data_IF_477394990253
#
_entry.id   IF_477394990253
#
_cell.length_a   1.000
_cell.length_b   1.000
_cell.length_c   1.000
_cell.angle_alpha   90.00
_cell.angle_beta   90.00
_cell.angle_gamma   90.00
#
_symmetry.space_group_name_H-M   'P 1'
#
loop_
_entity.id
_entity.type
_entity.pdbx_description
1 polymer ?
#
# COMPACT_ATOMS: atom_id res chain seq x y z
N UNK A 1 -6.83 -21.94 46.79
CA UNK A 1 -7.75 -20.92 47.48
C UNK A 1 -8.90 -21.37 46.03
N UNK A 2 -10.62 -21.20 46.19
CA UNK A 2 -11.48 -21.10 45.58
C UNK A 2 -11.88 -19.78 45.87
N UNK A 3 -11.32 -18.42 44.17
CA UNK A 3 -11.83 -17.40 44.64
C UNK A 3 -13.49 -17.73 44.01
N UNK A 4 -14.16 -16.47 44.75
CA UNK A 4 -15.65 -15.97 44.56
C UNK A 4 -16.46 -16.26 43.15
N UNK A 5 -17.18 -17.15 43.26
CA UNK A 5 -17.72 -17.11 41.29
C UNK A 5 -18.38 -15.91 41.02
N UNK A 6 -18.59 -15.08 41.54
CA UNK A 6 -18.95 -13.62 41.47
C UNK A 6 -17.64 -12.72 41.33
N UNK A 7 -16.39 -12.99 41.71
CA UNK A 7 -15.38 -11.71 41.20
C UNK A 7 -14.55 -11.82 40.15
N UNK A 8 -14.97 -10.88 39.37
CA UNK A 8 -14.92 -10.23 37.97
C UNK A 8 -12.98 -9.07 38.30
N UNK A 9 -12.56 -9.84 37.61
CA UNK A 9 -11.16 -8.96 37.70
C UNK A 9 -10.77 -7.39 36.96
N UNK A 10 -12.08 -7.01 36.72
CA UNK A 10 -12.56 -5.82 35.74
C UNK A 10 -11.58 -5.59 34.19
N UNK A 11 -10.66 -4.56 34.18
CA UNK A 11 -9.45 -4.54 33.07
C UNK A 11 -8.21 -4.93 33.02
N UNK A 12 -8.20 -6.29 32.77
CA UNK A 12 -6.63 -6.64 32.47
C UNK A 12 -5.72 -5.92 31.93
N UNK A 13 -4.51 -5.87 32.02
CA UNK A 13 -3.94 -4.97 31.12
C UNK A 13 -2.08 -5.64 31.70
N UNK A 14 -1.68 -6.27 30.17
CA UNK A 14 -0.30 -6.85 30.04
C UNK A 14 0.43 -6.25 29.00
N UNK A 15 1.15 -5.37 29.31
CA UNK A 15 1.65 -4.03 28.63
C UNK A 15 3.44 -4.24 28.91
N UNK A 16 3.97 -4.66 28.09
CA UNK A 16 5.03 -4.41 28.19
C UNK A 16 6.03 -5.09 28.89
N UNK A 17 6.03 -6.55 28.79
CA UNK A 17 5.78 -7.98 29.04
C UNK A 17 7.05 -9.28 28.06
N UNK A 18 7.77 -9.83 28.12
CA UNK A 18 8.25 -10.92 27.42
C UNK A 18 7.78 -12.22 28.32
N UNK A 19 7.70 -13.36 27.64
CA UNK A 19 7.35 -14.52 27.95
C UNK A 19 7.89 -15.60 26.80
N UNK A 20 8.78 -16.36 27.74
CA UNK A 20 10.26 -17.29 27.02
C UNK A 20 10.31 -18.72 27.37
N UNK A 21 9.64 -19.46 26.83
CA UNK A 21 10.31 -20.66 27.31
C UNK A 21 9.08 -21.80 28.17
N UNK A 22 7.89 -21.33 27.83
CA UNK A 22 6.66 -21.81 28.27
C UNK A 22 6.02 -23.40 27.64
N UNK A 23 6.15 -24.59 28.06
CA UNK A 23 6.11 -25.75 27.55
C UNK A 23 4.24 -25.86 27.33
N UNK A 24 3.59 -24.98 27.81
CA UNK A 24 1.89 -24.82 26.90
C UNK A 24 1.83 -23.51 26.74
N UNK A 25 0.28 -22.79 27.01
CA UNK A 25 0.25 -21.71 26.78
C UNK A 25 0.69 -20.82 28.05
N UNK A 26 1.18 -19.37 27.11
CA UNK A 26 2.07 -18.46 27.96
C UNK A 26 0.64 -17.83 28.84
N UNK A 27 0.00 -17.20 28.26
CA UNK A 27 -1.49 -17.20 28.79
C UNK A 27 -2.91 -17.47 28.68
N UNK A 28 -3.50 -17.53 29.37
CA UNK A 28 -4.42 -18.48 29.65
C UNK A 28 -5.85 -18.03 30.44
N UNK A 29 -6.73 -17.98 29.92
CA UNK A 29 -8.25 -17.61 30.02
C UNK A 29 -8.98 -18.46 29.58
N UNK A 30 -9.64 -18.94 31.17
CA UNK A 30 -10.72 -19.67 30.82
C UNK A 30 -11.66 -19.27 31.47
N UNK A 31 -12.52 -19.10 30.70
CA UNK A 31 -14.04 -18.28 31.07
C UNK A 31 -15.37 -19.09 31.17
N UNK A 32 -16.42 -19.01 30.63
CA UNK A 32 -17.73 -19.51 30.80
C UNK A 32 -17.81 -20.95 30.58
N UNK A 33 -17.14 -21.14 29.20
CA UNK A 33 -17.10 -22.03 28.55
C UNK A 33 -16.31 -23.67 29.62
N UNK A 34 -15.78 -23.57 30.36
CA UNK A 34 -14.79 -24.17 31.27
C UNK A 34 -15.61 -24.18 32.59
N UNK A 35 -16.41 -22.95 33.19
CA UNK A 35 -16.72 -22.84 34.64
C UNK A 35 -17.70 -22.34 34.49
N UNK A 36 -18.68 -22.38 35.77
CA UNK A 36 -19.88 -21.89 36.03
C UNK A 36 -19.91 -20.68 36.69
N UNK A 37 -19.38 -19.49 35.50
CA UNK A 37 -19.25 -18.29 35.82
C UNK A 37 -19.88 -17.63 34.86
N UNK A 38 -20.19 -16.16 35.00
CA UNK A 38 -21.21 -15.44 33.33
C UNK A 38 -19.96 -14.62 33.10
N UNK A 39 -18.73 -13.94 33.67
CA UNK A 39 -18.03 -13.34 33.50
C UNK A 39 -16.48 -13.31 34.31
N UNK A 40 -15.23 -13.38 34.11
CA UNK A 40 -14.68 -13.72 34.66
C UNK A 40 -13.29 -12.29 34.49
N UNK A 41 -13.23 -11.52 33.25
CA UNK A 41 -12.63 -10.13 33.35
C UNK A 41 -13.39 -9.26 32.60
N UNK A 42 -13.52 -8.02 32.99
CA UNK A 42 -14.35 -7.23 31.30
C UNK A 42 -13.60 -6.54 30.59
N UNK A 43 -12.63 -6.64 30.49
CA UNK A 43 -11.64 -6.90 29.40
C UNK A 43 -10.29 -7.29 29.32
N UNK A 44 -9.75 -8.12 28.09
CA UNK A 44 -8.19 -8.24 27.73
C UNK A 44 -7.66 -7.51 27.09
N UNK A 45 -6.17 -6.91 27.42
CA UNK A 45 -5.64 -5.83 26.98
C UNK A 45 -3.97 -6.81 26.89
N UNK A 46 -3.53 -6.99 25.66
CA UNK A 46 -1.83 -7.29 25.67
C UNK A 46 -1.44 -6.20 24.93
N UNK A 47 -0.21 -5.81 24.93
CA UNK A 47 0.23 -4.88 24.22
C UNK A 47 1.65 -4.78 24.31
N UNK A 48 2.77 -4.36 23.49
CA UNK A 48 4.10 -3.93 23.83
C UNK A 48 4.38 -5.77 24.31
N UNK A 49 4.41 -6.87 23.86
CA UNK A 49 4.79 -7.64 24.60
C UNK A 49 5.25 -8.81 23.64
N UNK A 50 6.39 -9.56 24.26
CA UNK A 50 7.37 -10.28 23.65
C UNK A 50 7.11 -12.17 23.68
N UNK A 51 6.62 -12.84 22.88
CA UNK A 51 6.63 -13.93 22.71
C UNK A 51 7.72 -15.01 22.50
N UNK A 52 8.45 -15.70 23.09
CA UNK A 52 9.05 -16.68 22.44
C UNK A 52 9.55 -17.91 22.88
N UNK A 53 9.88 -18.84 21.96
CA UNK A 53 9.58 -20.36 22.78
C UNK A 53 8.41 -21.12 23.42
N UNK A 54 7.21 -20.59 23.30
CA UNK A 54 5.89 -20.79 23.55
C UNK A 54 5.38 -22.35 22.93
N UNK A 55 5.52 -23.07 23.55
CA UNK A 55 4.78 -24.99 22.79
C UNK A 55 3.97 -25.11 22.49
N UNK A 56 2.62 -24.06 22.58
CA UNK A 56 1.29 -24.55 22.81
C UNK A 56 0.89 -22.50 21.87
N UNK A 57 -0.31 -22.27 22.54
CA UNK A 57 -0.49 -20.73 22.26
C UNK A 57 -0.05 -19.64 23.34
N UNK A 58 0.54 -18.50 22.18
CA UNK A 58 1.36 -17.02 23.43
C UNK A 58 -0.07 -16.86 24.12
N UNK A 59 -1.10 -16.77 23.28
CA UNK A 59 -2.75 -16.61 24.04
C UNK A 59 -3.79 -17.17 23.46
N UNK A 60 -3.86 -17.92 24.60
CA UNK A 60 -5.53 -18.49 24.18
C UNK A 60 -6.57 -18.00 25.56
N UNK A 61 -7.81 -17.60 24.85
CA UNK A 61 -8.92 -16.97 25.06
C UNK A 61 -9.77 -18.07 25.43
N UNK A 62 -10.63 -18.50 26.32
CA UNK A 62 -11.81 -19.77 26.20
C UNK A 62 -13.14 -19.59 26.89
N UNK A 63 -13.68 -19.14 25.84
CA UNK A 63 -15.39 -18.75 26.23
C UNK A 63 -16.35 -19.54 25.64
N UNK A 64 -17.54 -19.50 25.96
CA UNK A 64 -18.85 -20.04 25.42
C UNK A 64 -19.31 -19.64 24.40
N UNK A 65 -20.33 -20.04 23.38
CA UNK A 65 -21.39 -18.88 22.85
C UNK A 65 -22.35 -18.70 23.34
N UNK A 66 -22.82 -18.13 24.30
CA UNK A 66 -23.69 -17.08 24.91
C UNK A 66 -23.87 -15.82 23.67
N UNK A 67 -24.47 -15.34 22.99
CA UNK A 67 -25.03 -14.88 22.76
C UNK A 67 -25.95 -13.84 23.86
N UNK A 68 -26.39 -13.62 24.66
CA UNK A 68 -27.15 -12.86 25.74
C UNK A 68 -26.50 -12.81 27.04
N UNK A 69 -25.13 -12.84 27.22
CA UNK A 69 -24.13 -12.76 27.79
C UNK A 69 -22.65 -12.70 26.93
N UNK A 70 -22.41 -11.69 25.87
CA UNK A 70 -21.44 -11.93 25.58
C UNK A 70 -20.05 -11.91 26.87
N UNK A 71 -19.16 -12.83 26.46
CA UNK A 71 -17.81 -12.55 27.33
C UNK A 71 -17.21 -11.29 27.14
N UNK A 72 -16.01 -11.23 27.50
CA UNK A 72 -14.80 -10.04 27.73
C UNK A 72 -14.58 -9.67 25.67
N UNK A 73 -14.40 -8.50 25.69
CA UNK A 73 -13.61 -8.03 24.32
C UNK A 73 -11.96 -8.31 24.42
N UNK A 74 -11.60 -8.63 23.43
CA UNK A 74 -9.74 -9.00 23.79
C UNK A 74 -9.24 -7.79 22.61
N UNK A 75 -7.95 -7.14 23.07
CA UNK A 75 -7.37 -6.29 22.44
C UNK A 75 -5.68 -7.02 22.50
N UNK A 76 -5.16 -7.15 21.54
CA UNK A 76 -3.75 -7.53 20.98
C UNK A 76 -3.13 -6.78 19.91
N UNK A 77 -2.18 -5.66 20.60
CA UNK A 77 -1.42 -5.05 20.03
C UNK A 77 0.37 -4.40 20.44
N UNK A 78 0.70 -4.59 18.72
CA UNK A 78 2.02 -4.60 19.53
C UNK A 78 2.55 -5.31 19.54
N UNK A 79 2.48 -7.06 19.08
CA UNK A 79 3.33 -8.20 20.00
C UNK A 79 4.00 -8.42 18.76
N UNK A 80 5.37 -9.22 19.29
CA UNK A 80 6.43 -10.10 18.45
C UNK A 80 6.80 -11.64 19.28
N UNK A 81 6.16 -12.57 18.25
CA UNK A 81 6.09 -13.95 18.17
C UNK A 81 7.27 -14.46 17.56
N UNK A 82 7.91 -14.71 18.03
CA UNK A 82 9.42 -16.03 17.48
C UNK A 82 9.25 -17.22 17.97
N UNK A 83 9.83 -18.15 17.31
CA UNK A 83 10.50 -19.52 17.41
C UNK A 83 9.39 -20.48 18.58
N UNK A 84 7.67 -19.81 18.60
CA UNK A 84 6.82 -20.66 19.00
C UNK A 84 6.31 -21.30 18.00
N UNK A 85 4.67 -21.92 18.84
CA UNK A 85 4.00 -23.05 17.98
C UNK A 85 3.36 -22.30 17.08
N UNK A 86 2.91 -23.04 15.91
CA UNK A 86 2.41 -22.27 15.01
C UNK A 86 0.97 -22.18 15.09
N UNK A 87 0.41 -21.63 16.60
CA UNK A 87 -1.08 -21.70 16.79
C UNK A 87 -0.72 -20.43 17.71
N UNK A 88 -0.55 -19.29 17.48
CA UNK A 88 -0.25 -17.84 17.93
C UNK A 88 -0.85 -17.50 18.80
N UNK A 89 -2.06 -17.54 18.20
CA UNK A 89 -3.48 -16.64 18.90
C UNK A 89 -4.56 -17.79 18.91
N UNK A 90 -5.04 -18.02 19.91
CA UNK A 90 -6.04 -19.07 20.28
C UNK A 90 -7.71 -18.19 20.61
N UNK A 91 -8.78 -17.27 20.16
CA UNK A 91 -9.50 -16.69 21.30
C UNK A 91 -10.77 -16.97 20.62
N UNK A 92 -11.53 -18.12 21.17
CA UNK A 92 -12.86 -18.86 21.28
C UNK A 92 -13.70 -18.06 21.72
N UNK A 93 -14.59 -17.17 21.07
CA UNK A 93 -16.08 -16.66 21.30
C UNK A 93 -15.72 -15.75 22.10
N UNK A 94 -14.78 -14.74 22.12
CA UNK A 94 -14.97 -13.88 23.02
C UNK A 94 -16.00 -12.39 22.70
N UNK A 95 -15.55 -11.45 23.39
CA UNK A 95 -17.02 -10.63 23.15
C UNK A 95 -16.42 -9.42 22.37
N UNK A 96 -15.80 -9.77 21.12
CA UNK A 96 -15.03 -9.31 20.05
C UNK A 96 -13.63 -9.53 20.60
N UNK A 97 -12.74 -8.97 19.34
CA UNK A 97 -11.45 -9.16 19.04
C UNK A 97 -11.21 -8.39 18.18
N UNK A 98 -9.68 -7.75 18.44
CA UNK A 98 -8.96 -7.03 17.61
C UNK A 98 -7.18 -7.10 17.91
N UNK A 99 -6.87 -7.80 16.81
CA UNK A 99 -5.67 -8.44 16.85
C UNK A 99 -4.85 -7.46 15.66
N UNK A 100 -3.28 -7.10 15.98
CA UNK A 100 -3.02 -6.24 14.76
C UNK A 100 -1.62 -5.75 15.57
N UNK A 101 -0.95 -5.25 14.73
CA UNK A 101 0.18 -4.87 14.71
C UNK A 101 1.26 -5.91 14.94
N UNK A 102 1.37 -7.04 14.30
CA UNK A 102 2.08 -8.38 14.86
C UNK A 102 3.07 -9.07 13.89
N UNK A 103 4.09 -9.52 14.92
CA UNK A 103 5.47 -10.12 14.06
C UNK A 103 4.81 -11.48 14.82
N UNK A 104 4.88 -12.33 13.50
CA UNK A 104 5.26 -13.92 13.51
C UNK A 104 6.16 -14.33 12.98
N UNK A 105 7.45 -14.66 13.25
CA UNK A 105 8.37 -15.36 12.94
C UNK A 105 8.95 -16.74 13.37
N UNK A 106 9.48 -17.26 12.16
CA UNK A 106 10.34 -18.82 12.83
C UNK A 106 9.22 -19.96 13.43
N UNK A 107 8.15 -20.15 13.15
CA UNK A 107 7.24 -20.92 13.39
C UNK A 107 7.59 -21.87 13.88
N UNK A 108 7.60 -22.97 14.99
CA UNK A 108 7.70 -24.26 14.75
C UNK A 108 6.66 -25.62 15.40
N UNK A 109 6.60 -26.73 14.62
CA UNK A 109 5.66 -27.40 15.59
C UNK A 109 5.66 -27.86 16.87
N UNK A 110 4.09 -28.16 17.59
CA UNK A 110 3.86 -27.75 18.54
C UNK A 110 4.44 -29.23 19.31
N UNK A 111 5.25 -29.46 20.68
CA UNK A 111 5.17 -30.78 20.95
C UNK A 111 4.06 -31.78 21.65
N UNK A 112 2.65 -31.05 21.38
CA UNK A 112 1.10 -31.16 22.00
C UNK A 112 -0.14 -31.35 21.15
N UNK A 113 0.57 -31.17 19.67
CA UNK A 113 -0.47 -31.52 18.91
C UNK A 113 -1.50 -30.31 18.50
N UNK A 114 -0.97 -29.45 18.96
CA UNK A 114 -2.21 -28.45 18.74
C UNK A 114 -2.06 -27.60 17.18
N UNK A 115 -0.97 -28.02 16.22
CA UNK A 115 -1.14 -27.09 15.13
C UNK A 115 -2.64 -27.63 14.61
N UNK A 116 -2.84 -26.06 14.61
CA UNK A 116 -4.23 -25.50 14.27
C UNK A 116 -4.26 -24.56 13.39
N UNK A 117 -4.98 -23.55 13.51
CA UNK A 117 -4.43 -22.54 12.60
C UNK A 117 -3.53 -21.57 13.14
N UNK A 118 -2.19 -20.79 12.47
CA UNK A 118 -1.76 -19.78 13.17
C UNK A 118 -2.22 -18.71 14.08
N UNK A 119 -3.56 -18.61 13.65
CA UNK A 119 -4.86 -17.78 14.33
C UNK A 119 -6.03 -17.83 14.12
N UNK A 120 -6.89 -18.26 15.19
CA UNK A 120 -8.27 -18.27 15.22
C UNK A 120 -8.90 -17.48 16.36
N UNK A 121 -9.39 -16.17 15.88
CA UNK A 121 -9.90 -14.89 16.35
C UNK A 121 -11.41 -15.09 15.74
N UNK A 122 -12.07 -15.76 17.17
CA UNK A 122 -13.48 -16.13 16.73
C UNK A 122 -14.11 -14.96 17.73
N UNK A 123 -15.07 -14.28 17.46
CA UNK A 123 -16.18 -13.94 17.89
C UNK A 123 -17.28 -14.27 18.29
N UNK A 124 -17.91 -13.94 19.65
CA UNK A 124 -19.59 -13.94 19.87
C UNK A 124 -20.19 -13.84 18.60
N UNK A 125 -21.39 -14.28 19.17
CA UNK A 125 -22.46 -14.26 17.84
C UNK A 125 -23.00 -12.61 17.47
N UNK A 126 -22.66 -12.15 16.36
CA UNK A 126 -23.06 -11.08 16.13
C UNK A 126 -21.83 -9.75 16.48
N UNK A 127 -21.01 -10.47 17.34
CA UNK A 127 -19.43 -9.64 18.17
C UNK A 127 -18.76 -10.09 17.53
N UNK A 128 -18.09 -9.06 16.03
CA UNK A 128 -16.77 -9.37 15.23
C UNK A 128 -15.53 -9.56 15.84
N UNK A 129 -14.70 -10.17 15.08
CA UNK A 129 -13.11 -10.40 15.38
C UNK A 129 -12.65 -9.63 14.15
N UNK A 130 -11.64 -8.61 14.45
CA UNK A 130 -10.78 -8.08 13.49
C UNK A 130 -9.03 -8.22 13.51
N UNK A 131 -8.46 -9.30 12.68
CA UNK A 131 -7.05 -9.14 12.31
C UNK A 131 -6.92 -8.30 10.89
N UNK A 132 -5.12 -7.36 11.18
CA UNK A 132 -5.12 -6.65 10.72
C UNK A 132 -3.35 -6.49 10.62
N UNK A 133 -2.30 -6.07 10.03
CA UNK A 133 -1.11 -5.56 10.45
C UNK A 133 -0.83 -6.74 11.02
N UNK A 134 -0.43 -7.66 9.98
CA UNK A 134 0.32 -8.94 10.53
C UNK A 134 1.17 -9.34 9.54
N UNK A 135 3.11 -9.33 10.10
CA UNK A 135 3.89 -10.36 9.35
C UNK A 135 4.23 -11.53 10.05
N UNK A 136 4.18 -11.93 8.57
CA UNK A 136 4.50 -13.58 9.00
C UNK A 136 5.40 -14.25 8.17
N UNK A 137 7.30 -14.51 8.92
CA UNK A 137 8.19 -14.38 8.16
C UNK A 137 8.69 -16.30 8.98
N UNK A 138 9.14 -16.81 7.39
CA UNK A 138 9.07 -18.27 8.10
C UNK A 138 8.21 -18.67 8.98
N UNK A 139 6.94 -18.86 8.78
CA UNK A 139 5.64 -19.40 9.03
C UNK A 139 5.57 -20.65 8.36
N UNK A 140 5.33 -21.61 8.82
CA UNK A 140 5.08 -22.92 7.73
C UNK A 140 3.70 -22.76 7.61
N UNK A 141 2.62 -22.32 7.96
CA UNK A 141 1.64 -21.92 7.47
C UNK A 141 0.78 -21.13 7.96
N UNK A 142 0.17 -19.90 6.94
CA UNK A 142 -0.16 -19.03 7.47
C UNK A 142 -1.69 -18.50 7.12
N UNK A 143 -2.08 -19.49 8.34
CA UNK A 143 -4.17 -19.26 8.35
C UNK A 143 -4.58 -18.64 9.27
N UNK A 144 -4.66 -17.86 9.42
CA UNK A 144 -5.54 -16.75 9.62
C UNK A 144 -7.11 -16.46 9.95
N UNK A 145 -7.63 -16.88 10.65
CA UNK A 145 -9.33 -16.65 11.17
C UNK A 145 -10.13 -15.59 11.32
N UNK A 146 -10.55 -15.30 11.46
CA UNK A 146 -11.82 -14.03 12.15
C UNK A 146 -13.09 -14.51 11.53
N UNK A 147 -13.76 -14.59 12.87
CA UNK A 147 -15.65 -15.30 13.21
C UNK A 147 -16.23 -14.23 13.07
N UNK A 148 -17.64 -13.67 12.40
CA UNK A 148 -18.32 -13.12 12.46
C UNK A 148 -17.78 -11.46 12.17
N UNK A 149 -16.24 -11.44 11.56
CA UNK A 149 -15.55 -10.01 11.22
C UNK A 149 -14.63 -11.00 10.21
N UNK A 150 -13.59 -9.76 9.94
CA UNK A 150 -12.62 -9.73 8.69
C UNK A 150 -11.45 -10.04 9.36
N UNK A 151 -10.07 -10.86 8.32
CA UNK A 151 -8.53 -10.08 8.48
C UNK A 151 -8.60 -9.51 6.97
N UNK A 152 -8.04 -8.51 7.24
CA UNK A 152 -7.81 -7.31 6.21
C UNK A 152 -6.30 -8.20 5.76
N UNK A 153 -6.51 -8.98 4.59
CA UNK A 153 -5.09 -9.27 3.54
C UNK A 153 -4.41 -8.61 2.89
N UNK A 154 -4.93 -7.21 2.36
CA UNK A 154 -3.69 -6.22 2.19
C UNK A 154 -3.04 -5.83 3.41
N UNK A 155 -2.78 -6.24 4.73
CA UNK A 155 -2.12 -6.00 5.83
C UNK A 155 -1.29 -7.24 6.45
N UNK A 156 -1.57 -8.36 5.93
CA UNK A 156 -0.94 -9.32 5.83
C UNK A 156 0.58 -9.66 4.94
N UNK A 157 1.49 -9.40 5.48
CA UNK A 157 2.93 -9.76 4.76
C UNK A 157 3.54 -10.82 5.10
N UNK A 158 5.06 -11.20 4.74
CA UNK A 158 5.44 -12.42 4.49
C UNK A 158 7.30 -12.17 4.63
N UNK A 159 7.45 -10.55 5.00
CA UNK A 159 9.01 -9.72 5.03
C UNK A 159 9.88 -9.92 6.13
N UNK A 160 10.92 -10.56 6.17
CA UNK A 160 12.32 -10.53 6.89
C UNK A 160 11.61 -9.50 7.69
N UNK A 161 11.44 -9.80 9.43
CA UNK A 161 11.42 -8.90 9.99
C UNK A 161 13.47 -8.02 10.43
N UNK A 162 14.19 -8.50 9.67
CA UNK A 162 15.68 -7.95 10.47
C UNK A 162 16.08 -7.99 11.77
N UNK A 163 15.49 -8.93 12.55
CA UNK A 163 15.88 -9.06 13.91
C UNK A 163 17.44 -9.53 14.44
N UNK A 164 17.77 -8.20 14.77
CA UNK A 164 19.39 -8.04 15.08
C UNK A 164 20.07 -9.53 15.25
N UNK A 165 19.51 -10.23 16.67
CA UNK A 165 20.33 -11.65 16.85
C UNK A 165 18.54 -12.10 17.54
N UNK A 166 18.05 -12.94 16.92
CA UNK A 166 16.56 -13.60 17.14
C UNK A 166 17.00 -14.98 18.27
N UNK A 167 18.37 -15.50 17.61
CA UNK A 167 18.98 -16.40 18.48
C UNK A 167 19.51 -16.19 20.39
N UNK A 168 19.94 -14.94 20.13
CA UNK A 168 19.73 -14.27 21.51
C UNK A 168 18.92 -13.51 22.02
N UNK A 169 17.41 -13.82 21.79
CA UNK A 169 16.48 -13.18 21.90
C UNK A 169 16.70 -11.48 21.96
N UNK A 170 17.38 -11.27 20.86
CA UNK A 170 17.65 -9.79 20.78
C UNK A 170 16.61 -9.73 19.15
N UNK A 171 15.49 -9.03 19.54
CA UNK A 171 14.66 -8.87 18.79
C UNK A 171 14.65 -7.42 18.11
N UNK A 172 15.33 -6.13 18.27
CA UNK A 172 16.06 -5.34 17.91
C UNK A 172 15.46 -5.77 16.20
N UNK A 173 14.38 -4.44 16.05
CA UNK A 173 14.47 -4.21 14.11
C UNK A 173 15.78 -3.70 13.92
N UNK A 174 16.53 -4.10 13.09
CA UNK A 174 17.40 -3.37 12.10
C UNK A 174 16.70 -2.69 11.86
N UNK A 175 17.81 -1.06 11.68
CA UNK A 175 17.49 0.29 10.35
C UNK A 175 16.50 0.03 9.39
N UNK A 176 17.20 -1.51 8.95
CA UNK A 176 16.76 -1.75 7.29
C UNK A 176 15.28 -2.32 7.21
N UNK A 177 14.74 -2.58 8.38
CA UNK A 177 13.34 -3.65 8.08
C UNK A 177 12.87 -2.70 7.64
N UNK A 178 11.77 -3.46 6.44
CA UNK A 178 10.39 -2.94 5.86
C UNK A 178 9.46 -2.80 7.32
N UNK A 179 9.37 -3.29 8.03
CA UNK A 179 8.59 -3.73 9.08
C UNK A 179 8.04 -1.96 9.71
N UNK A 180 8.94 -1.48 9.82
CA UNK A 180 8.75 0.26 10.66
C UNK A 180 7.67 0.84 9.64
N UNK A 181 6.83 1.77 10.35
CA UNK A 181 5.57 2.57 9.35
C UNK A 181 4.48 1.44 9.07
N UNK A 182 4.90 0.40 9.19
CA UNK A 182 3.46 -0.51 8.95
C UNK A 182 2.29 -0.73 9.72
N UNK A 183 3.06 -0.40 11.31
CA UNK A 183 1.95 -0.66 11.90
C UNK A 183 0.43 0.33 11.74
N UNK A 184 -0.98 0.00 11.73
CA UNK A 184 -2.19 0.22 12.03
C UNK A 184 -2.14 1.93 12.22
N UNK A 185 -1.30 2.34 13.45
CA UNK A 185 -0.41 3.51 13.60
C UNK A 185 0.40 4.44 13.13
N UNK A 186 0.97 3.64 12.01
CA UNK A 186 2.39 4.26 11.22
C UNK A 186 3.75 4.00 12.41
N UNK A 187 3.38 3.33 13.39
CA UNK A 187 4.59 2.97 13.93
C UNK A 187 5.03 1.38 13.36
N UNK A 188 6.04 0.52 13.90
CA UNK A 188 6.79 -0.33 13.54
C UNK A 188 5.48 -1.71 13.79
N UNK A 189 5.41 -2.43 13.10
CA UNK A 189 4.89 -3.90 13.33
C UNK A 189 5.99 -4.27 14.61
N UNK A 190 4.81 -5.52 15.31
CA UNK A 190 5.64 -5.90 16.47
C UNK A 190 5.62 -4.95 17.88
N UNK A 191 6.19 -5.77 18.92
CA UNK A 191 6.61 -5.06 20.40
C UNK A 191 7.21 -3.69 19.91
N UNK A 192 6.84 -2.52 20.24
CA UNK A 192 7.49 -1.35 19.87
C UNK A 192 8.86 -1.24 20.77
N UNK A 193 9.20 -2.07 21.89
CA UNK A 193 10.15 -1.85 22.48
C UNK A 193 11.54 -2.86 21.96
N UNK A 194 11.52 -3.23 20.83
CA UNK A 194 12.67 -3.68 19.99
C UNK A 194 12.48 -2.59 18.47
N UNK A 195 11.61 -1.85 18.40
CA UNK A 195 11.55 -0.81 17.58
C UNK A 195 12.61 0.39 17.92
N UNK A 196 13.90 0.46 18.10
CA UNK A 196 14.59 1.66 18.49
C UNK A 196 15.09 2.31 17.38
N UNK A 197 15.12 2.01 16.14
CA UNK A 197 16.45 2.51 15.31
C UNK A 197 15.62 3.65 14.54
N UNK A 198 16.45 4.39 14.09
CA UNK A 198 15.99 5.20 12.77
C UNK A 198 15.96 4.45 11.70
N UNK A 199 14.45 4.59 11.10
CA UNK A 199 14.25 3.19 9.58
C UNK A 199 15.03 4.13 8.44
N UNK A 200 15.70 3.25 7.50
CA UNK A 200 16.40 4.01 6.51
C UNK A 200 15.65 3.58 5.06
N UNK A 201 14.68 2.99 5.08
CA UNK A 201 13.79 2.64 3.90
C UNK A 201 13.00 4.13 3.68
N UNK A 202 12.75 4.26 2.54
CA UNK A 202 12.05 5.18 1.61
C UNK A 202 10.55 5.16 1.06
N UNK A 203 9.71 5.30 0.82
CA UNK A 203 8.35 5.66 0.63
C UNK A 203 8.03 6.25 -0.89
N UNK A 204 7.36 5.70 -1.99
CA UNK A 204 7.01 6.77 -2.90
C UNK A 204 5.37 7.33 -2.64
N UNK A 205 4.65 8.76 -2.40
CA UNK A 205 3.76 8.79 -2.44
C UNK A 205 3.09 9.34 -3.68
N UNK A 206 2.67 8.55 -4.63
CA UNK A 206 2.32 8.94 -6.02
C UNK A 206 0.49 9.20 -5.98
N UNK A 207 0.78 11.18 -6.29
CA UNK A 207 -1.19 11.77 -6.46
C UNK A 207 -1.56 11.49 -7.93
N UNK A 208 -2.32 11.19 -7.83
CA UNK A 208 -2.70 10.92 -9.24
C UNK A 208 -3.84 12.03 -9.52
N UNK A 209 -3.89 13.12 -10.28
CA UNK A 209 -4.35 14.05 -10.65
C UNK A 209 -5.29 14.31 -11.90
N UNK A 210 -5.96 13.22 -12.20
CA UNK A 210 -7.04 12.82 -13.00
C UNK A 210 -7.25 11.02 -13.65
N UNK A 211 -8.27 11.09 -14.96
CA UNK A 211 -8.56 9.78 -14.64
C UNK A 211 -6.96 9.31 -15.22
N UNK A 212 -6.59 8.34 -14.35
CA UNK A 212 -5.23 7.41 -14.78
C UNK A 212 -5.45 6.76 -13.86
N UNK A 213 -4.26 6.05 -13.55
CA UNK A 213 -3.35 5.18 -12.78
C UNK A 213 -1.98 5.20 -12.92
N UNK A 214 -1.05 5.05 -12.09
CA UNK A 214 0.25 4.70 -12.08
C UNK A 214 1.00 3.45 -11.64
N UNK A 215 1.80 2.58 -12.82
CA UNK A 215 2.10 1.68 -12.27
C UNK A 215 3.90 1.55 -11.87
N UNK A 216 4.08 0.75 -10.83
CA UNK A 216 5.18 1.20 -10.45
C UNK A 216 6.35 0.09 -10.16
N UNK A 217 7.66 -0.56 -10.95
CA UNK A 217 8.47 -1.16 -10.91
C UNK A 217 9.95 -1.29 -10.49
N UNK A 218 10.75 -2.14 -9.91
CA UNK A 218 9.60 -3.08 -8.85
C UNK A 218 8.74 -2.15 -7.70
N UNK A 219 7.69 -3.41 -7.47
CA UNK A 219 6.89 -2.77 -6.57
C UNK A 219 7.62 -3.01 -4.70
N UNK A 220 6.87 -2.20 -4.09
CA UNK A 220 7.44 -2.04 -2.66
C UNK A 220 7.43 -3.06 -1.97
N UNK A 221 8.49 -3.73 -1.46
CA UNK A 221 8.34 -4.49 -0.22
C UNK A 221 7.58 -4.04 1.08
N UNK A 222 6.12 -3.97 1.54
CA UNK A 222 5.32 -3.65 2.38
C UNK A 222 4.96 -2.22 1.84
N UNK A 223 5.15 -1.28 2.04
CA UNK A 223 5.36 0.12 1.49
C UNK A 223 6.06 0.77 1.10
N UNK A 224 7.58 0.43 1.26
CA UNK A 224 8.54 0.98 1.02
C UNK A 224 9.53 0.79 0.25
N UNK A 225 10.88 1.20 -0.37
CA UNK A 225 11.99 0.69 -0.99
C UNK A 225 12.78 0.62 -0.44
N UNK A 226 13.88 0.15 -0.37
CA UNK A 226 15.71 -0.03 0.03
C UNK A 226 15.81 2.02 -0.43
N UNK A 227 16.82 2.46 0.06
CA UNK A 227 17.49 3.72 -0.71
C UNK A 227 17.99 3.07 -1.80
N UNK A 228 18.09 4.62 -2.58
CA UNK A 228 18.60 4.58 -3.77
C UNK A 228 17.84 3.31 -4.72
N UNK A 229 16.83 2.40 -4.87
CA UNK A 229 16.00 1.90 -5.36
C UNK A 229 15.75 2.72 -6.71
N UNK A 230 16.10 2.39 -7.72
CA UNK A 230 15.52 2.54 -9.15
C UNK A 230 14.45 2.20 -9.36
N UNK A 231 13.27 2.71 -9.44
CA UNK A 231 11.67 2.88 -10.00
C UNK A 231 11.66 2.98 -11.33
N UNK A 232 10.98 2.08 -12.05
CA UNK A 232 10.29 2.72 -13.26
C UNK A 232 8.88 2.91 -13.04
N UNK A 233 8.07 4.22 -13.14
CA UNK A 233 7.28 5.03 -13.06
C UNK A 233 6.70 4.78 -14.38
N UNK A 234 5.10 3.60 -14.69
CA UNK A 234 4.34 4.26 -15.89
C UNK A 234 3.03 4.49 -15.88
N UNK A 235 2.48 5.90 -16.27
CA UNK A 235 1.67 6.28 -16.20
C UNK A 235 0.74 6.30 -17.57
N UNK A 236 -0.33 5.32 -16.85
CA UNK A 236 -1.24 4.65 -17.77
C UNK A 236 -2.89 5.13 -17.53
N UNK A 237 -3.02 6.29 -18.76
CA UNK A 237 -4.47 7.16 -19.01
C UNK A 237 -5.64 6.27 -18.70
N UNK A 238 -6.64 6.90 -18.06
CA UNK A 238 -8.11 6.11 -18.50
C UNK A 238 -8.42 6.12 -20.11
N UNK A 239 -9.69 5.73 -20.51
CA UNK A 239 -10.50 5.51 -21.38
C UNK A 239 -10.46 7.65 -21.76
N UNK A 240 -10.48 7.96 -22.64
CA UNK A 240 -10.62 9.11 -22.97
C UNK A 240 -9.42 10.13 -22.73
N UNK A 241 -8.84 9.83 -21.83
CA UNK A 241 -7.63 10.49 -21.12
C UNK A 241 -6.33 10.34 -22.10
N UNK A 242 -5.53 11.47 -21.45
CA UNK A 242 -3.70 11.61 -21.66
C UNK A 242 -2.66 11.80 -20.45
N UNK A 243 -1.86 11.34 -20.59
CA UNK A 243 -0.73 11.70 -19.46
C UNK A 243 -0.73 12.83 -20.14
N UNK A 244 -0.57 14.37 -19.54
CA UNK A 244 -0.36 15.17 -19.29
C UNK A 244 1.60 15.26 -19.00
N UNK A 245 1.84 15.02 -17.93
CA UNK A 245 3.07 15.10 -17.52
C UNK A 245 3.27 14.44 -16.27
N UNK A 246 4.55 14.50 -15.61
CA UNK A 246 4.78 14.44 -14.16
C UNK A 246 4.97 15.62 -13.55
N UNK A 247 4.71 15.73 -12.01
CA UNK A 247 4.94 17.24 -11.40
C UNK A 247 5.38 16.89 -9.87
N UNK A 248 5.75 17.75 -9.53
CA UNK A 248 6.40 17.22 -8.20
C UNK A 248 8.00 17.29 -7.81
N UNK A 249 7.92 16.47 -7.18
CA UNK A 249 9.67 15.63 -6.76
C UNK A 249 10.13 15.40 -8.47
N UNK A 250 9.66 14.77 -9.56
CA UNK A 250 10.19 15.14 -10.85
C UNK A 250 9.21 16.15 -11.82
N UNK A 251 9.50 16.31 -12.75
CA UNK A 251 8.61 17.03 -14.00
C UNK A 251 9.23 16.37 -15.16
N UNK A 252 8.27 16.09 -15.99
CA UNK A 252 8.24 16.04 -17.69
C UNK A 252 7.96 15.28 -18.26
N UNK A 253 7.65 14.93 -19.67
CA UNK A 253 6.48 14.17 -20.21
C UNK A 253 6.88 12.43 -20.65
N UNK A 254 8.62 12.67 -20.55
CA UNK A 254 8.71 11.08 -20.23
C UNK A 254 7.97 10.14 -19.53
N UNK A 255 7.20 9.12 -20.34
CA UNK A 255 6.32 7.91 -20.13
C UNK A 255 6.72 6.79 -20.51
N UNK A 256 7.37 5.75 -19.90
CA UNK A 256 7.51 5.52 -18.33
C UNK A 256 9.12 6.20 -18.28
N UNK A 257 8.94 6.54 -17.22
CA UNK A 257 10.37 7.31 -16.42
C UNK A 257 10.34 6.66 -15.48
N UNK A 258 12.20 6.49 -15.08
CA UNK A 258 13.27 6.14 -14.16
C UNK A 258 12.86 6.67 -13.10
N UNK A 259 12.62 6.76 -11.77
CA UNK A 259 13.70 7.25 -10.77
C UNK A 259 13.89 6.80 -9.42
N UNK A 260 15.54 7.80 -9.09
CA UNK A 260 15.80 6.62 -8.08
C UNK A 260 15.34 7.31 -6.88
N UNK A 261 14.67 6.59 -5.65
CA UNK A 261 14.50 6.57 -4.64
C UNK A 261 15.37 7.00 -3.49
N UNK A 262 16.96 7.94 -3.72
CA UNK A 262 17.25 8.63 -2.66
C UNK A 262 16.85 9.33 -1.23
N UNK A 263 15.53 9.43 -1.49
CA UNK A 263 14.78 10.25 -0.19
C UNK A 263 12.96 9.35 -0.63
N UNK A 264 12.39 9.82 0.28
CA UNK A 264 11.10 9.49 0.16
C UNK A 264 10.37 10.70 -0.47
N UNK A 265 9.84 10.12 -1.19
CA UNK A 265 9.38 11.13 -2.96
C UNK A 265 7.73 11.12 -3.02
N UNK A 266 7.33 12.53 -3.12
CA UNK A 266 5.68 12.67 -3.67
C UNK A 266 6.03 13.19 -4.95
N UNK A 267 5.31 12.35 -6.12
CA UNK A 267 5.29 12.72 -7.31
C UNK A 267 3.76 12.75 -7.72
N UNK A 268 3.55 13.61 -8.66
CA UNK A 268 2.30 13.77 -9.39
C UNK A 268 1.98 12.94 -10.87
N UNK A 269 1.28 12.56 -11.49
CA UNK A 269 0.88 12.40 -12.31
C UNK A 269 -0.32 13.01 -12.69
N UNK A 270 -0.56 13.95 -13.70
CA UNK A 270 -1.19 14.32 -14.62
C UNK A 270 -1.90 14.14 -15.38
N UNK A 271 -3.52 13.52 -15.45
CA UNK A 271 -4.26 12.84 -16.47
C UNK A 271 -5.18 14.04 -17.33
N UNK A 272 -5.67 14.04 -18.33
CA UNK A 272 -6.49 15.42 -19.03
C UNK A 272 -7.41 14.78 -20.23
N UNK A 273 -8.44 15.16 -19.56
CA UNK A 273 -9.18 14.86 -20.85
C UNK A 273 -8.66 15.05 -21.73
N UNK A 274 -9.36 14.27 -22.97
CA UNK A 274 -8.91 14.43 -24.42
C UNK A 274 -10.42 15.44 -24.48
N UNK A 275 -10.52 16.73 -24.07
CA UNK A 275 -11.33 17.76 -24.68
C UNK A 275 -11.39 17.96 -26.48
N UNK A 276 -12.53 17.33 -27.06
CA UNK A 276 -13.15 18.45 -27.91
C UNK A 276 -12.95 19.48 -27.32
N UNK A 277 -12.41 20.70 -28.04
CA UNK A 277 -13.00 22.01 -27.84
C UNK A 277 -14.27 22.07 -28.95
N UNK A 278 -15.28 22.16 -28.37
CA UNK A 278 -16.32 22.85 -28.43
C UNK A 278 -17.66 22.20 -27.93
N UNK A 279 -18.64 22.95 -27.25
CA UNK A 279 -19.76 22.68 -26.65
C UNK A 279 -21.01 22.53 -27.15
N UNK A 280 -20.62 21.48 -28.72
CA UNK A 280 -21.72 21.24 -29.72
C UNK A 280 -22.14 19.86 -30.03
N UNK A 281 -21.45 19.46 -29.21
CA UNK A 281 -21.29 17.68 -29.80
C UNK A 281 -20.91 17.48 -31.06
N UNK A 282 -20.71 18.32 -32.41
CA UNK A 282 -20.37 18.20 -33.86
C UNK A 282 -19.04 17.74 -33.81
N UNK A 283 -18.73 16.48 -34.13
CA UNK A 283 -17.75 15.92 -34.88
C UNK A 283 -17.29 16.80 -36.03
N UNK A 284 -15.80 17.15 -36.17
CA UNK A 284 -14.70 18.27 -37.15
C UNK A 284 -15.42 17.65 -38.83
N UNK A 285 -15.98 18.14 -39.11
CA UNK A 285 -16.47 18.07 -40.57
C UNK A 285 -15.52 18.29 -41.51
N UNK A 286 -14.12 18.63 -40.99
CA UNK A 286 -12.95 18.70 -41.84
C UNK A 286 -11.15 18.47 -40.86
N UNK A 287 -10.31 17.95 -41.65
CA UNK A 287 -9.13 17.82 -40.63
C UNK A 287 -8.24 19.29 -40.51
N UNK A 288 -7.75 19.94 -39.18
CA UNK A 288 -7.05 21.03 -39.45
C UNK A 288 -6.08 21.13 -38.05
N UNK A 289 -5.29 21.63 -38.19
CA UNK A 289 -3.77 21.70 -37.52
C UNK A 289 -3.75 23.18 -37.56
N UNK A 290 -4.03 24.07 -36.17
CA UNK A 290 -3.91 25.04 -35.67
C UNK A 290 -2.58 26.32 -35.22
N UNK A 291 -2.50 27.03 -35.92
CA UNK A 291 -1.64 28.01 -35.43
C UNK A 291 -1.45 27.87 -33.47
N UNK A 292 -0.17 27.42 -33.25
CA UNK A 292 0.15 27.09 -31.60
C UNK A 292 -0.09 28.09 -31.11
N UNK A 293 -0.60 28.59 -29.76
CA UNK A 293 -0.77 29.75 -29.30
C UNK A 293 -0.05 29.39 -27.36
N UNK A 294 0.30 30.43 -27.34
CA UNK A 294 1.29 31.81 -27.85
C UNK A 294 1.89 30.87 -28.87
N UNK A 295 2.47 31.89 -29.58
CA UNK A 295 3.30 32.05 -30.90
C UNK A 295 3.83 33.58 -31.17
N UNK A 296 5.42 33.78 -30.86
CA UNK A 296 6.17 32.85 -30.32
C UNK A 296 5.69 32.28 -28.63
N UNK A 297 6.33 31.54 -28.36
CA UNK A 297 6.23 31.17 -27.00
C UNK A 297 7.25 30.76 -25.85
N UNK A 298 6.96 30.77 -24.50
CA UNK A 298 8.35 30.68 -23.40
C UNK A 298 7.55 30.64 -22.32
N UNK A 299 8.00 29.33 -21.59
CA UNK A 299 8.48 27.65 -22.37
C UNK A 299 7.50 26.74 -22.88
N UNK A 300 5.98 26.93 -22.73
CA UNK A 300 5.46 26.59 -23.32
C UNK A 300 4.10 26.74 -24.09
N UNK A 301 3.39 26.10 -24.78
CA UNK A 301 2.24 26.45 -26.02
C UNK A 301 1.28 25.54 -25.97
N UNK A 302 0.26 25.79 -26.78
CA UNK A 302 -0.92 24.86 -26.89
C UNK A 302 -0.99 24.59 -28.52
N UNK A 303 -0.90 23.47 -28.77
CA UNK A 303 -0.90 22.62 -30.53
C UNK A 303 -2.51 22.60 -30.26
N UNK A 304 -3.50 22.67 -31.36
CA UNK A 304 -5.11 22.39 -31.64
C UNK A 304 -4.97 22.06 -32.76
N UNK A 305 -5.78 21.08 -33.16
CA UNK A 305 -6.39 20.07 -34.42
C UNK A 305 -7.17 19.70 -34.05
N UNK A 306 -7.71 19.26 -35.55
CA UNK A 306 -8.92 18.60 -35.62
C UNK A 306 -9.03 17.18 -35.94
N UNK A 307 -9.39 16.03 -35.77
CA UNK A 307 -9.35 14.78 -36.71
C UNK A 307 -10.75 14.51 -37.23
N UNK A 308 -10.97 14.88 -38.76
CA UNK A 308 -12.60 14.44 -39.00
C UNK A 308 -12.48 12.94 -39.18
N UNK A 309 -12.10 11.87 -38.68
CA UNK A 309 -11.97 10.21 -38.53
C UNK A 309 -11.33 9.79 -37.66
N UNK A 310 -11.58 8.55 -36.76
CA UNK A 310 -10.23 8.01 -36.32
C UNK A 310 -9.42 7.46 -37.18
N UNK A 311 -8.30 7.13 -36.67
CA UNK A 311 -6.91 7.18 -36.98
C UNK A 311 -5.56 7.39 -36.85
N UNK A 312 -4.66 6.03 -36.94
CA UNK A 312 -3.32 6.03 -36.14
C UNK A 312 -3.20 8.17 -36.40
N UNK A 313 -2.68 8.65 -35.51
CA UNK A 313 -2.59 9.76 -35.43
C UNK A 313 -0.56 10.19 -34.70
N UNK A 314 0.28 11.20 -35.80
CA UNK A 314 1.01 11.67 -35.28
C UNK A 314 1.00 13.29 -35.40
N UNK A 315 1.70 13.84 -34.36
CA UNK A 315 2.36 15.04 -34.26
C UNK A 315 3.38 14.76 -33.73
N UNK A 316 4.09 15.60 -34.53
CA UNK A 316 5.89 15.39 -34.48
C UNK A 316 6.45 16.25 -34.71
N UNK A 317 7.47 17.06 -34.33
CA UNK A 317 8.27 18.44 -33.89
C UNK A 317 9.55 18.03 -34.18
N UNK A 318 10.01 19.25 -35.49
CA UNK A 318 11.26 19.26 -36.02
C UNK A 318 12.11 20.73 -35.45
N UNK A 319 13.46 20.27 -35.40
CA UNK A 319 13.81 21.42 -35.96
C UNK A 319 14.63 21.89 -37.51
N UNK A 320 15.21 23.45 -37.47
CA UNK A 320 15.08 23.74 -39.25
C UNK A 320 16.10 22.65 -39.71
N UNK A 321 16.75 21.50 -39.46
CA UNK A 321 17.00 20.66 -40.20
C UNK A 321 16.45 19.30 -40.42
N UNK A 322 15.19 19.76 -40.02
CA UNK A 322 14.44 18.50 -40.71
C UNK A 322 14.75 17.25 -39.27
N UNK A 323 15.00 17.21 -37.75
CA UNK A 323 15.38 16.06 -36.96
C UNK A 323 14.35 16.64 -36.35
N UNK A 324 13.22 14.87 -36.42
CA UNK A 324 12.61 15.12 -35.16
C UNK A 324 13.24 15.28 -33.90
N UNK A 325 12.71 15.88 -32.93
CA UNK A 325 13.10 16.81 -31.36
C UNK A 325 11.97 16.27 -30.71
N UNK A 326 10.53 16.12 -30.93
CA UNK A 326 9.52 15.61 -30.16
C UNK A 326 8.45 14.82 -31.05
N UNK A 327 7.87 13.86 -30.38
CA UNK A 327 6.65 13.05 -30.61
C UNK A 327 5.20 13.47 -29.38
N UNK A 328 4.86 14.49 -29.58
CA UNK A 328 3.64 14.59 -28.43
C UNK A 328 2.67 13.83 -28.80
N UNK A 329 2.17 13.44 -29.99
CA UNK A 329 1.53 11.84 -30.51
C UNK A 329 1.94 10.99 -31.32
N UNK A 330 1.59 10.05 -30.75
CA UNK A 330 1.68 8.89 -31.65
C UNK A 330 1.20 7.49 -31.37
N UNK A 331 -0.38 7.73 -31.75
CA UNK A 331 -1.24 7.01 -31.53
C UNK A 331 -2.43 6.57 -32.33
N UNK A 332 -3.58 5.82 -32.05
CA UNK A 332 -4.86 5.72 -32.25
C UNK A 332 -5.40 6.84 -31.61
N UNK A 333 -6.32 7.72 -32.52
CA UNK A 333 -7.02 8.45 -31.78
C UNK A 333 -8.40 8.66 -32.78
N UNK A 334 -9.49 9.53 -32.02
CA UNK A 334 -10.58 9.19 -32.38
C UNK A 334 -11.14 10.33 -33.33
N UNK A 335 -12.08 10.83 -33.87
CA UNK A 335 -12.69 11.73 -34.52
C UNK A 335 -12.92 12.73 -33.66
N UNK A 336 -12.39 14.09 -33.94
CA UNK A 336 -12.57 14.88 -32.59
C UNK A 336 -11.84 15.92 -32.66
N UNK A 337 -12.12 17.17 -31.74
CA UNK A 337 -11.07 18.67 -31.59
C UNK A 337 -9.80 18.03 -30.59
N UNK A 338 -8.83 18.61 -30.44
CA UNK A 338 -7.72 17.64 -29.33
C UNK A 338 -6.66 19.09 -29.37
N UNK A 339 -6.13 19.46 -28.01
CA UNK A 339 -5.06 20.39 -28.20
C UNK A 339 -4.17 19.78 -26.85
N UNK A 340 -3.00 19.73 -27.45
CA UNK A 340 -2.11 19.42 -26.90
C UNK A 340 -1.33 20.58 -26.10
N UNK A 341 -1.21 20.78 -24.47
CA UNK A 341 0.30 21.44 -23.91
C UNK A 341 1.90 20.85 -24.74
N UNK A 342 2.47 21.70 -24.82
CA UNK A 342 3.64 21.19 -25.51
C UNK A 342 4.77 22.35 -25.08
N UNK A 343 5.90 22.38 -24.63
CA UNK A 343 7.05 22.35 -24.05
C UNK A 343 8.39 21.77 -24.76
N UNK A 344 9.14 23.02 -24.24
CA UNK A 344 10.81 22.12 -25.20
C UNK A 344 11.89 22.77 -23.90
N UNK A 345 12.24 21.87 -22.79
CA UNK A 345 12.80 22.93 -21.70
C UNK A 345 14.25 22.75 -22.48
N UNK A 346 14.71 21.44 -22.80
CA UNK A 346 16.40 21.54 -23.63
C UNK A 346 16.80 22.21 -24.68
N UNK A 347 15.64 22.81 -25.33
CA UNK A 347 16.11 23.05 -26.81
C UNK A 347 16.15 24.71 -26.34
N UNK A 348 17.22 24.81 -27.95
CA UNK A 348 17.78 26.64 -28.01
C UNK A 348 16.54 27.48 -28.39
N UNK A 349 16.28 28.90 -28.39
CA UNK A 349 15.39 30.13 -28.92
C UNK A 349 15.74 29.84 -30.30
N UNK A 350 14.63 29.03 -31.46
CA UNK A 350 14.94 29.23 -32.81
C UNK A 350 13.47 29.22 -33.05
N UNK A 351 13.63 28.69 -34.57
CA UNK A 351 12.16 28.54 -35.26
C UNK A 351 12.38 26.70 -35.20
N UNK A 352 10.82 26.20 -34.96
CA UNK A 352 10.42 24.89 -34.86
C UNK A 352 9.71 24.75 -36.06
N UNK A 353 8.94 23.53 -36.74
CA UNK A 353 8.06 23.03 -37.17
C UNK A 353 7.67 22.01 -36.40
N UNK A 354 5.88 21.96 -36.33
CA UNK A 354 5.35 20.88 -36.04
C UNK A 354 4.51 20.62 -37.28
N UNK A 355 4.38 18.97 -37.73
CA UNK A 355 3.64 18.41 -38.32
C UNK A 355 2.49 17.12 -38.01
N UNK A 356 1.29 17.25 -38.04
CA UNK A 356 0.40 16.68 -38.00
C UNK A 356 -0.39 15.38 -39.43
N UNK A 357 0.10 14.46 -38.85
CA UNK A 357 0.01 13.29 -39.66
C UNK A 357 -1.26 12.33 -39.49
N UNK A 358 -2.67 11.86 -40.25
CA UNK A 358 -3.63 11.28 -39.67
C UNK A 358 -4.57 10.33 -41.03
N UNK A 359 -3.91 9.36 -41.18
CA UNK A 359 -4.49 8.97 -42.75
C UNK A 359 -3.76 9.03 -43.97
N UNK A 360 -4.71 10.06 -44.70
CA UNK A 360 -4.17 10.64 -45.73
C UNK A 360 -4.17 12.70 -45.60
N UNK A 361 -4.44 12.85 -44.29
CA UNK A 361 -4.16 14.12 -44.26
C UNK A 361 -2.77 14.03 -43.54
N UNK A 362 -1.76 15.57 -44.34
CA UNK A 362 -0.95 15.97 -43.59
C UNK A 362 -0.87 17.36 -43.35
N UNK A 363 -0.68 17.95 -42.18
CA UNK A 363 -0.46 19.75 -41.86
C UNK A 363 1.22 19.71 -41.38
N UNK A 364 1.21 21.62 -41.94
CA UNK A 364 2.78 21.55 -41.28
C UNK A 364 2.50 23.04 -41.22
N UNK A 365 3.17 23.14 -39.57
CA UNK A 365 3.12 24.90 -39.00
C UNK A 365 4.02 25.06 -38.64
N UNK A 366 4.80 26.32 -38.08
CA UNK A 366 6.17 27.21 -37.72
C UNK A 366 5.38 27.24 -36.73
N UNK A 367 6.44 26.91 -35.34
CA UNK A 367 6.22 27.98 -34.32
C UNK A 367 7.55 28.75 -34.10
N UNK A 368 7.73 29.69 -32.81
CA UNK A 368 8.98 30.33 -32.34
C UNK A 368 8.99 30.49 -30.79
N UNK A 369 10.08 29.48 -30.47
CA UNK A 369 10.34 29.44 -28.88
C UNK A 369 11.16 30.61 -28.78
N UNK A 370 11.19 31.03 -27.47
CA UNK A 370 12.08 32.79 -27.54
C UNK A 370 12.32 31.76 -26.08
N UNK A 371 13.36 31.92 -25.36
CA UNK A 371 13.97 31.71 -23.46
C UNK A 371 14.23 33.68 -23.13
#
# INVERSE_FOLDING_TARGET
MRFDVNLVAGTVRIENCSFAHFGYEAIRISETEKYPTDRCLDSLIIRNCTFTDIDAECVRYYSDLDAATPDAPVIIEHVTVNNSSTAAFYLKNSGGAVVRDIIIANTRTSGHGRDGNLMDCQGNTGVPAYVSHIDTFHVAKVDIKATDGEVDAATVWGIDPLFRDAVNQDYTLLAASHLYGLGHDSEALGDLRWATQTPTHVSLHLVIDGPGQVLVDPAPVGKTWDPNTVVTLHAVPDSAHYFEGWAGEINGLVNPVEVTLDQSKIITAMFRLITGIDGNGALPEAYALEQNYPNPFNPATTISFALKQPGRTRLLVFDMLGRVVAAPVDRQMAAGRYSVSFQLPELASGVYFYKLESGTFTSIKKMMLVK
#
